data_IF_115188693023
#
_entry.id   IF_115188693023
#
_cell.length_a   1.000
_cell.length_b   1.000
_cell.length_c   1.000
_cell.angle_alpha   90.00
_cell.angle_beta   90.00
_cell.angle_gamma   90.00
#
_symmetry.space_group_name_H-M   'P 1'
#
loop_
_entity.id
_entity.type
_entity.pdbx_description
1 polymer ?
#
# COMPACT_ATOMS: atom_id res chain seq x y z
N UNK A 1 5.16 -28.21 -7.69
CA UNK A 1 4.60 -28.02 -6.83
C UNK A 1 2.63 -27.34 -6.70
N UNK A 2 2.04 -28.18 -7.39
CA UNK A 2 0.26 -27.28 -8.02
C UNK A 2 -0.41 -26.43 -6.38
N UNK A 3 0.27 -25.39 -6.35
CA UNK A 3 -0.47 -24.63 -5.41
C UNK A 3 -1.28 -23.78 -5.67
N UNK A 4 -2.89 -24.23 -6.08
CA UNK A 4 -3.83 -23.98 -6.32
C UNK A 4 -4.57 -22.74 -5.64
N UNK A 5 -3.76 -22.87 -4.71
CA UNK A 5 -5.32 -22.03 -3.56
C UNK A 5 -4.03 -21.00 -2.76
N UNK A 6 -3.21 -20.59 -3.29
CA UNK A 6 -2.50 -19.18 -2.72
C UNK A 6 -2.32 -17.87 -3.76
N UNK A 7 -2.58 -17.16 -3.47
CA UNK A 7 -2.30 -15.73 -4.02
C UNK A 7 -1.27 -15.27 -3.86
N UNK A 8 -0.57 -14.87 -4.79
CA UNK A 8 1.14 -14.65 -4.95
C UNK A 8 0.47 -12.66 -4.11
N UNK A 9 1.18 -12.05 -3.60
CA UNK A 9 1.17 -10.29 -3.43
C UNK A 9 2.57 -10.59 -4.17
N UNK A 10 2.69 -9.35 -4.55
CA UNK A 10 4.39 -8.78 -4.72
C UNK A 10 4.41 -7.32 -4.15
N UNK A 11 5.27 -7.40 -3.30
CA UNK A 11 5.51 -5.81 -2.45
C UNK A 11 7.10 -5.54 -2.66
N UNK A 12 6.73 -3.87 -2.88
CA UNK A 12 7.98 -3.33 -3.44
C UNK A 12 8.09 -1.74 -2.88
N UNK A 13 9.44 -2.01 -2.37
CA UNK A 13 9.32 -0.09 -1.59
C UNK A 13 8.74 0.81 -2.75
N UNK A 14 7.82 1.88 -2.11
CA UNK A 14 7.67 3.09 -2.56
C UNK A 14 8.92 3.34 -3.46
N UNK A 15 8.88 4.28 -4.76
CA UNK A 15 9.96 5.15 -5.38
C UNK A 15 10.00 6.69 -4.05
N UNK A 16 11.02 6.97 -4.13
CA UNK A 16 11.38 7.99 -2.91
C UNK A 16 12.06 8.97 -3.32
N UNK A 17 11.65 10.27 -3.39
CA UNK A 17 12.44 11.64 -3.38
C UNK A 17 12.98 12.08 -2.03
N UNK A 18 13.23 11.51 -1.56
CA UNK A 18 14.40 11.52 -0.50
C UNK A 18 15.31 11.83 -0.74
N UNK A 19 16.57 13.15 -0.44
CA UNK A 19 17.97 12.92 -1.56
C UNK A 19 18.93 12.21 -0.24
N UNK A 20 19.37 11.62 -1.28
CA UNK A 20 20.51 10.47 -0.98
C UNK A 20 19.66 8.91 -0.82
N UNK A 21 18.85 8.70 -0.64
CA UNK A 21 17.92 7.64 -0.83
C UNK A 21 17.77 7.34 -2.22
N UNK A 22 18.03 6.12 -2.87
CA UNK A 22 18.31 5.55 -4.45
C UNK A 22 16.69 5.05 -4.40
N UNK A 23 16.21 6.08 -5.39
CA UNK A 23 14.81 5.87 -6.11
C UNK A 23 14.77 4.55 -7.03
N UNK A 24 14.28 3.75 -7.47
CA UNK A 24 13.64 2.74 -8.28
C UNK A 24 12.25 2.96 -8.07
N UNK A 25 12.37 2.52 -10.04
CA UNK A 25 10.48 3.09 -10.40
C UNK A 25 9.87 1.17 -9.91
N UNK A 26 8.63 0.91 -9.82
CA UNK A 26 8.17 -0.37 -9.43
C UNK A 26 8.58 -1.19 -10.93
N UNK A 27 8.42 -0.86 -11.93
CA UNK A 27 8.51 -1.23 -13.18
C UNK A 27 9.84 -2.19 -13.19
N UNK A 28 10.84 -1.73 -12.47
CA UNK A 28 12.58 -2.20 -12.67
C UNK A 28 12.43 -3.31 -11.78
N UNK A 29 11.92 -3.54 -11.33
CA UNK A 29 11.66 -4.85 -10.13
C UNK A 29 9.90 -5.89 -10.16
N UNK A 30 9.67 -5.12 -10.94
CA UNK A 30 8.41 -6.64 -11.63
C UNK A 30 7.91 -7.55 -11.98
N UNK A 31 8.38 -8.42 -11.42
CA UNK A 31 8.71 -9.96 -12.18
C UNK A 31 7.52 -9.98 -13.27
N UNK A 32 6.69 -9.22 -13.51
CA UNK A 32 5.28 -9.34 -14.55
C UNK A 32 3.99 -9.95 -14.27
N UNK A 33 3.02 -9.77 -14.73
CA UNK A 33 1.63 -9.91 -14.52
C UNK A 33 1.35 -11.57 -13.97
N UNK A 34 2.24 -12.39 -14.45
CA UNK A 34 2.16 -14.26 -14.92
C UNK A 34 2.61 -14.79 -13.70
N UNK A 35 3.27 -13.74 -12.99
CA UNK A 35 3.98 -14.58 -11.27
C UNK A 35 3.01 -13.83 -10.20
N UNK A 36 2.54 -12.70 -10.75
CA UNK A 36 1.71 -12.24 -9.59
C UNK A 36 0.13 -12.21 -9.16
N UNK A 37 -0.87 -11.87 -8.55
CA UNK A 37 -1.97 -11.70 -8.34
C UNK A 37 -2.49 -10.26 -7.93
N UNK A 38 -1.95 -9.85 -6.55
CA UNK A 38 -1.68 -8.60 -6.26
C UNK A 38 -0.11 -7.89 -6.27
N UNK A 39 -0.31 -6.64 -6.73
CA UNK A 39 0.86 -5.57 -6.13
C UNK A 39 0.36 -5.03 -5.04
N UNK A 40 1.85 -4.65 -4.37
CA UNK A 40 2.29 -4.07 -3.42
C UNK A 40 3.13 -2.84 -3.64
N UNK A 41 2.95 -1.75 -2.39
CA UNK A 41 3.70 -0.97 -2.32
C UNK A 41 3.66 -0.62 -0.64
N UNK A 42 5.22 -0.19 -0.48
CA UNK A 42 5.70 -0.23 0.96
C UNK A 42 5.96 1.10 1.41
N UNK A 43 4.92 1.68 1.79
CA UNK A 43 5.32 3.43 2.08
C UNK A 43 5.70 3.86 3.23
N UNK A 44 6.53 5.01 3.10
CA UNK A 44 7.25 5.23 4.66
C UNK A 44 7.27 6.68 4.70
N UNK A 45 7.43 7.48 5.35
CA UNK A 45 7.46 8.73 5.60
C UNK A 45 6.83 10.02 4.71
N UNK A 46 5.12 9.11 4.76
CA UNK A 46 3.53 10.30 4.42
C UNK A 46 3.99 9.98 2.98
N UNK A 47 4.96 9.27 1.97
CA UNK A 47 5.55 9.52 0.64
C UNK A 47 4.60 8.68 -0.44
N UNK A 48 3.17 9.26 -0.31
CA UNK A 48 2.11 8.47 -1.27
C UNK A 48 1.91 9.48 -2.17
N UNK A 49 2.82 9.50 -3.05
CA UNK A 49 2.66 9.97 -4.20
C UNK A 49 2.15 9.55 -4.98
N UNK A 50 1.08 10.12 -5.93
CA UNK A 50 -0.32 9.68 -6.63
C UNK A 50 0.53 9.52 -8.03
N UNK A 51 2.34 10.04 -8.46
CA UNK A 51 2.37 9.52 -9.59
C UNK A 51 2.57 7.90 -9.32
N UNK A 52 3.25 7.47 -8.53
CA UNK A 52 3.81 5.77 -7.99
C UNK A 52 2.34 5.44 -8.22
N UNK A 53 1.45 5.73 -7.62
CA UNK A 53 0.01 4.80 -7.00
C UNK A 53 -0.11 4.67 -8.54
N UNK A 54 -0.33 5.79 -9.77
CA UNK A 54 -0.55 5.71 -11.56
C UNK A 54 0.63 4.86 -11.66
N UNK A 55 2.11 4.96 -11.59
CA UNK A 55 2.39 3.48 -11.84
C UNK A 55 1.60 2.12 -11.63
N UNK A 56 1.59 2.34 -10.18
CA UNK A 56 1.18 0.78 -9.33
C UNK A 56 -0.36 0.59 -10.63
N UNK A 57 -0.87 1.22 -10.72
CA UNK A 57 -1.80 0.83 -11.40
C UNK A 57 -1.52 0.42 -12.94
N UNK A 58 -1.31 1.06 -13.60
CA UNK A 58 -0.55 0.67 -14.78
C UNK A 58 0.01 -0.79 -15.00
N UNK A 59 0.65 -0.88 -14.29
CA UNK A 59 1.79 -2.29 -13.84
C UNK A 59 0.55 -3.70 -13.49
N UNK A 60 -0.35 -3.10 -13.15
CA UNK A 60 -1.51 -3.99 -12.00
C UNK A 60 -2.41 -4.44 -13.32
N UNK A 61 -3.11 -3.24 -14.14
CA UNK A 61 -3.55 -3.71 -15.63
C UNK A 61 -5.09 -4.60 -15.11
N UNK A 62 -5.68 -3.87 -13.77
CA UNK A 62 -6.91 -4.34 -13.21
C UNK A 62 -6.67 -5.00 -12.37
N UNK A 63 -5.68 -5.95 -12.00
CA UNK A 63 -5.39 -6.90 -10.56
C UNK A 63 -5.74 -5.86 -9.39
N UNK A 64 -5.84 -6.39 -8.23
CA UNK A 64 -5.67 -5.92 -7.01
C UNK A 64 -4.25 -4.56 -6.52
N UNK A 65 -4.85 -3.85 -6.39
CA UNK A 65 -3.52 -2.56 -5.52
C UNK A 65 -3.64 -3.02 -4.13
N UNK A 66 -1.90 -2.83 -3.44
CA UNK A 66 -2.27 -2.63 -1.52
C UNK A 66 -1.31 -1.83 -1.03
N UNK A 67 -1.42 -1.30 -0.13
CA UNK A 67 -0.28 -0.89 0.63
C UNK A 67 -0.24 -2.26 1.86
N UNK A 68 0.99 -2.83 1.23
CA UNK A 68 1.58 -4.13 2.16
C UNK A 68 2.45 -3.71 3.11
N UNK A 69 2.91 -2.37 3.04
CA UNK A 69 3.30 -1.80 4.23
C UNK A 69 3.05 -0.15 4.17
N UNK A 70 2.90 0.24 5.45
CA UNK A 70 2.78 1.55 5.64
C UNK A 70 3.29 1.99 6.78
N UNK A 71 4.44 3.25 7.24
CA UNK A 71 5.03 4.18 8.25
C UNK A 71 3.96 4.12 9.17
N UNK A 72 3.45 5.71 8.24
CA UNK A 72 2.38 6.81 8.70
C UNK A 72 0.96 5.99 7.66
N UNK A 73 -0.22 6.29 8.41
CA UNK A 73 -1.52 5.61 7.84
C UNK A 73 -1.95 6.69 6.93
N UNK A 74 -2.61 6.31 6.00
CA UNK A 74 -2.60 7.30 4.96
C UNK A 74 -3.74 8.01 5.15
N UNK A 75 -3.97 9.54 5.21
CA UNK A 75 -4.75 9.72 5.77
C UNK A 75 -6.01 9.84 4.72
N UNK A 76 -7.29 10.56 5.10
CA UNK A 76 -8.36 10.97 4.34
C UNK A 76 -8.37 11.07 2.70
N UNK A 77 -7.60 12.27 2.31
CA UNK A 77 -7.31 13.16 1.73
C UNK A 77 -6.61 11.98 0.31
N UNK A 78 -5.89 11.08 1.13
CA UNK A 78 -4.99 10.34 -0.13
C UNK A 78 -5.27 9.26 -0.51
N UNK A 79 -5.99 8.77 0.87
CA UNK A 79 -7.60 7.59 0.29
C UNK A 79 -8.59 7.96 -0.55
N UNK A 80 -8.53 9.15 -0.50
CA UNK A 80 -9.80 9.35 -1.85
C UNK A 80 -9.52 10.13 -3.48
N UNK A 81 -8.41 10.66 -3.20
CA UNK A 81 -7.35 10.26 -4.42
C UNK A 81 -6.95 9.21 -4.99
N UNK A 82 -6.64 8.21 -4.46
CA UNK A 82 -6.08 6.85 -4.35
C UNK A 82 -6.72 5.51 -3.90
N UNK A 83 -8.23 6.04 -4.59
CA UNK A 83 -9.16 5.06 -4.48
C UNK A 83 -8.85 3.43 -4.43
N UNK A 84 -8.24 2.73 -4.92
CA UNK A 84 -7.93 1.54 -5.86
C UNK A 84 -7.06 0.63 -4.32
N UNK A 85 -6.90 1.43 -3.61
CA UNK A 85 -5.70 0.13 -2.57
C UNK A 85 -7.14 -0.56 -1.67
N UNK A 86 -6.95 -1.82 -1.87
CA UNK A 86 -7.95 -2.74 -1.44
C UNK A 86 -7.17 -3.20 0.22
N UNK A 87 -6.26 -3.07 0.62
CA UNK A 87 -5.91 -3.13 1.82
C UNK A 87 -4.88 -2.49 2.26
N UNK A 88 -4.46 -1.72 3.91
CA UNK A 88 -3.51 -1.37 3.70
C UNK A 88 -2.58 -2.50 5.73
N UNK A 89 -1.37 -2.08 5.79
CA UNK A 89 -1.42 -2.63 6.78
C UNK A 89 -0.02 -2.34 7.01
N UNK A 90 -0.02 -1.59 8.42
CA UNK A 90 0.89 -0.95 9.34
C UNK A 90 1.11 -2.24 10.63
N UNK A 91 2.76 -1.62 10.69
CA UNK A 91 3.19 -2.87 12.00
C UNK A 91 2.85 -2.39 13.18
N UNK A 92 3.34 -3.15 14.11
CA UNK A 92 2.47 -2.71 15.18
C UNK A 92 2.97 -1.69 16.54
N UNK A 93 3.96 -1.57 16.34
CA UNK A 93 4.40 -0.61 16.86
C UNK A 93 4.70 1.28 16.22
N UNK A 94 4.54 0.69 15.03
CA UNK A 94 3.93 2.12 14.01
C UNK A 94 2.83 3.06 14.17
N UNK A 95 1.94 1.80 14.83
CA UNK A 95 0.72 2.84 15.10
C UNK A 95 0.77 3.42 16.15
N UNK A 96 1.31 2.98 16.76
CA UNK A 96 1.51 4.01 18.13
C UNK A 96 2.65 4.82 18.23
N UNK A 97 3.62 4.43 17.66
CA UNK A 97 5.00 5.86 17.16
C UNK A 97 5.10 6.52 16.15
N UNK A 98 4.13 6.29 14.84
CA UNK A 98 4.37 7.15 13.95
C UNK A 98 2.92 7.66 13.31
N UNK A 99 2.09 7.40 14.20
CA UNK A 99 0.45 7.78 14.43
C UNK A 99 -0.25 8.13 15.62
N UNK A 100 -0.92 9.55 15.45
CA UNK A 100 -1.26 10.11 16.53
C UNK A 100 -2.80 9.15 16.82
N UNK A 101 -3.36 9.21 17.82
CA UNK A 101 -4.53 8.34 17.92
C UNK A 101 -5.98 9.01 16.80
N UNK A 102 -5.96 10.19 16.68
CA UNK A 102 -6.63 10.76 15.76
C UNK A 102 -6.42 10.54 14.58
N UNK A 103 -5.32 9.85 14.00
CA UNK A 103 -4.91 9.54 12.49
C UNK A 103 -5.24 8.36 12.38
N UNK A 104 -5.29 7.43 13.32
CA UNK A 104 -5.75 6.26 13.44
C UNK A 104 -7.14 6.09 13.50
N UNK A 105 -7.85 6.66 14.44
CA UNK A 105 -9.52 6.69 13.81
C UNK A 105 -10.02 7.23 13.01
N UNK A 106 -9.15 8.17 12.19
CA UNK A 106 -9.59 9.04 11.24
C UNK A 106 -9.60 8.21 10.17
N UNK A 107 -8.76 7.12 10.08
CA UNK A 107 -8.65 5.88 8.82
C UNK A 107 -9.20 5.06 9.05
N UNK A 108 -9.51 4.09 10.69
CA UNK A 108 -10.46 3.20 10.77
C UNK A 108 -11.89 3.48 11.28
N UNK A 109 -12.20 4.50 11.28
CA UNK A 109 -13.60 4.83 11.34
C UNK A 109 -14.25 5.14 10.44
N UNK A 110 -13.32 5.00 9.14
CA UNK A 110 -13.90 5.33 7.79
C UNK A 110 -14.59 4.58 7.20
N UNK A 111 -16.46 5.43 6.36
CA UNK A 111 -16.89 4.49 6.27
C UNK A 111 -16.54 2.93 5.42
N UNK A 112 -15.70 3.30 4.64
CA UNK A 112 -15.05 2.53 3.30
C UNK A 112 -14.02 1.87 3.57
N UNK A 113 -13.56 2.29 5.35
CA UNK A 113 -12.67 1.28 5.74
C UNK A 113 -13.45 -0.15 6.48
N UNK A 114 -13.29 -1.25 6.08
CA UNK A 114 -13.74 -2.60 6.52
C UNK A 114 -12.48 -3.50 7.37
N UNK A 115 -13.24 -3.16 8.68
CA UNK A 115 -12.68 -3.36 10.00
C UNK A 115 -13.34 -4.90 10.08
N UNK A 116 -12.40 -5.73 11.14
CA UNK A 116 -12.67 -7.20 12.01
C UNK A 116 -13.56 -6.17 13.17
N UNK A 117 -14.92 -6.25 12.91
CA UNK A 117 -15.87 -6.07 14.57
C UNK A 117 -16.03 -7.26 14.78
N UNK A 118 -15.24 -7.12 16.72
CA UNK A 118 -15.23 -8.27 17.47
C UNK A 118 -16.77 -8.31 17.57
N UNK A 119 -17.51 -9.81 17.16
CA UNK A 119 -18.73 -10.04 18.10
C UNK A 119 -19.19 -9.71 18.97
#
# INVERSE_FOLDING_TARGET
FHLNNLLWVWGANGPRDIPGDEAYAYRDFYPGAGYVDILGADVYHMDYEQKDYNELLNLAKGKPIALTECGQLPNSAILDAQPDWVWFLVWTNFIYSNNSKRQVNEVYDRPQTLTHKAP
#
